data_IF_680980987836
#
_entry.id   IF_680980987836
#
_cell.length_a   1.000
_cell.length_b   1.000
_cell.length_c   1.000
_cell.angle_alpha   90.00
_cell.angle_beta   90.00
_cell.angle_gamma   90.00
#
_symmetry.space_group_name_H-M   'P 1'
#
loop_
_entity.id
_entity.type
_entity.pdbx_description
1 polymer ?
#
# COMPACT_ATOMS: atom_id res chain seq x y z
N UNK A 1 19.15 -9.45 22.49
CA UNK A 1 18.21 -9.34 21.44
C UNK A 1 17.52 -8.16 21.57
N UNK A 2 18.22 -7.04 21.29
CA UNK A 2 17.10 -5.62 21.47
C UNK A 2 15.57 -5.58 20.67
N UNK A 3 14.48 -5.47 21.10
CA UNK A 3 13.28 -5.50 20.42
C UNK A 3 13.08 -3.42 19.99
N UNK A 4 13.37 -3.98 18.56
CA UNK A 4 13.17 -2.82 18.08
C UNK A 4 12.21 -2.14 18.35
N UNK A 5 11.59 -1.01 19.13
CA UNK A 5 9.90 -0.56 19.26
C UNK A 5 9.56 0.20 18.25
N UNK A 6 9.13 0.54 17.09
CA UNK A 6 8.94 1.29 16.17
C UNK A 6 8.90 2.68 16.91
N UNK A 7 9.89 3.99 16.64
CA UNK A 7 9.80 5.19 17.03
C UNK A 7 8.78 6.34 16.49
N UNK A 8 7.51 6.53 17.56
CA UNK A 8 6.86 7.18 17.08
C UNK A 8 7.03 8.77 17.41
N UNK A 9 7.65 9.66 16.27
CA UNK A 9 7.98 10.99 16.39
C UNK A 9 6.68 11.25 17.14
N UNK A 10 6.78 11.92 18.40
CA UNK A 10 6.08 12.78 19.10
C UNK A 10 6.21 13.75 18.45
N UNK A 11 5.02 14.76 17.75
CA UNK A 11 4.63 15.74 17.73
C UNK A 11 5.57 16.88 17.71
N UNK A 12 5.54 17.14 16.08
CA UNK A 12 6.40 18.32 15.47
C UNK A 12 5.43 18.11 14.73
N UNK A 13 4.72 19.50 13.91
CA UNK A 13 4.14 19.56 12.90
C UNK A 13 4.82 19.52 11.82
N UNK A 14 5.59 18.64 11.74
CA UNK A 14 6.51 18.55 10.17
C UNK A 14 5.38 18.08 9.65
N UNK A 15 5.58 18.67 7.60
CA UNK A 15 4.52 18.26 6.89
C UNK A 15 5.18 16.60 6.66
N UNK A 16 3.42 15.90 6.66
CA UNK A 16 3.56 14.25 6.38
C UNK A 16 4.26 13.93 5.21
N UNK A 17 5.42 12.90 5.37
CA UNK A 17 6.50 12.59 3.98
C UNK A 17 5.49 11.41 3.80
N UNK A 18 5.15 11.32 2.58
CA UNK A 18 4.24 9.64 2.22
C UNK A 18 4.90 9.22 0.76
N UNK A 19 5.37 7.49 0.87
CA UNK A 19 5.54 7.23 -0.53
C UNK A 19 4.05 6.14 -1.05
N UNK A 20 3.67 7.02 -1.66
CA UNK A 20 2.83 6.21 -2.96
C UNK A 20 3.21 5.16 -3.66
N UNK A 21 3.62 3.63 -3.41
CA UNK A 21 4.16 3.07 -4.42
C UNK A 21 2.89 1.90 -4.87
N UNK A 22 2.91 2.36 -6.32
CA UNK A 22 2.23 1.55 -7.59
C UNK A 22 2.33 -0.12 -7.54
N UNK A 23 1.09 -0.65 -7.49
CA UNK A 23 0.73 -2.14 -7.49
C UNK A 23 0.99 -2.52 -8.66
N UNK A 24 0.62 -1.65 -9.68
CA UNK A 24 0.40 -1.93 -11.15
C UNK A 24 1.42 -2.12 -12.11
N UNK A 25 1.54 -2.98 -12.88
CA UNK A 25 2.66 -2.97 -14.02
C UNK A 25 2.97 -1.85 -15.09
N UNK A 26 3.53 -1.69 -15.49
CA UNK A 26 3.46 -0.53 -16.81
C UNK A 26 2.62 -0.60 -17.81
N UNK A 27 1.96 -1.93 -18.28
CA UNK A 27 1.12 -2.19 -18.94
C UNK A 27 -0.13 -1.69 -18.59
N UNK A 28 -0.55 -1.93 -17.19
CA UNK A 28 -1.62 -1.78 -16.35
C UNK A 28 -1.46 -0.18 -15.84
N UNK A 29 -0.90 -0.37 -15.63
CA UNK A 29 -1.03 1.63 -15.65
C UNK A 29 -1.53 2.53 -16.56
N UNK A 30 -1.20 1.96 -17.72
CA UNK A 30 -1.52 2.34 -19.01
C UNK A 30 -2.44 2.64 -19.70
N UNK A 31 -3.06 1.04 -19.24
CA UNK A 31 -4.84 0.34 -19.42
C UNK A 31 -5.45 1.50 -19.00
N UNK A 32 -5.30 1.69 -17.25
CA UNK A 32 -5.85 1.97 -16.29
C UNK A 32 -5.83 4.16 -16.96
N UNK A 33 -4.88 4.56 -17.49
CA UNK A 33 -4.86 5.71 -18.11
C UNK A 33 -6.01 5.69 -19.14
N UNK A 34 -6.15 4.96 -20.00
CA UNK A 34 -6.76 4.88 -20.82
C UNK A 34 -8.07 5.03 -20.61
N UNK A 35 -8.37 4.17 -19.98
CA UNK A 35 -9.80 4.00 -19.07
C UNK A 35 -10.49 5.20 -18.09
N UNK A 36 -9.52 5.56 -17.54
CA UNK A 36 -10.18 6.49 -16.06
C UNK A 36 -9.27 7.81 -15.95
N UNK A 37 -8.44 8.32 -17.05
CA UNK A 37 -7.77 9.25 -16.86
C UNK A 37 -6.02 9.08 -16.10
N UNK A 38 -6.22 8.55 -15.38
CA UNK A 38 -5.08 8.43 -13.84
C UNK A 38 -4.87 6.75 -13.86
N UNK A 39 -3.46 6.71 -13.35
CA UNK A 39 -2.92 5.46 -13.09
C UNK A 39 -3.71 5.08 -11.32
N UNK A 40 -3.47 3.96 -11.02
CA UNK A 40 -3.99 4.21 -9.11
C UNK A 40 -2.76 5.11 -8.27
N UNK A 41 -1.79 5.23 -9.28
CA UNK A 41 -0.41 6.32 -8.11
C UNK A 41 -1.24 7.49 -8.16
N UNK A 42 -1.31 8.08 -9.15
CA UNK A 42 -1.95 9.42 -9.81
C UNK A 42 -3.55 9.75 -8.75
N UNK A 43 -4.70 8.57 -8.72
CA UNK A 43 -5.59 8.70 -7.99
C UNK A 43 -5.16 8.75 -6.84
N UNK A 44 -4.52 8.29 -5.68
CA UNK A 44 -3.72 8.17 -4.78
C UNK A 44 -3.25 9.58 -4.41
N UNK A 45 -2.91 10.05 -4.61
CA UNK A 45 -1.94 11.46 -4.78
C UNK A 45 -2.75 12.49 -4.91
N UNK A 46 -3.45 12.54 -5.42
CA UNK A 46 -4.86 13.70 -6.01
C UNK A 46 -5.47 13.59 -4.17
N UNK A 47 -6.30 11.98 -3.91
CA UNK A 47 -6.62 12.22 -2.46
C UNK A 47 -6.09 12.97 -1.59
N UNK A 48 -4.68 11.77 -1.67
CA UNK A 48 -4.30 12.36 -0.22
C UNK A 48 -3.62 13.77 -0.20
N UNK A 49 -3.74 14.50 -0.84
CA UNK A 49 -3.47 15.83 -1.33
C UNK A 49 -4.54 16.51 -0.97
N UNK A 50 -5.62 16.12 -1.46
CA UNK A 50 -7.22 16.80 -0.91
C UNK A 50 -7.07 16.51 0.60
N UNK A 51 -7.04 15.19 1.48
CA UNK A 51 -7.23 15.18 2.94
C UNK A 51 -6.01 15.41 3.08
N UNK A 52 -4.48 15.71 3.01
CA UNK A 52 -3.57 16.15 3.93
C UNK A 52 -3.14 17.70 3.21
N UNK A 53 -3.47 18.13 2.86
CA UNK A 53 -3.20 19.41 2.07
C UNK A 53 -1.81 19.86 3.17
N UNK A 54 -0.26 19.57 2.71
CA UNK A 54 0.98 19.96 3.42
C UNK A 54 1.49 18.80 3.45
N UNK A 55 0.98 17.62 3.07
CA UNK A 55 1.87 16.35 2.89
C UNK A 55 2.47 17.08 1.92
N UNK A 56 4.27 15.79 1.80
CA UNK A 56 4.92 15.60 0.65
C UNK A 56 4.93 14.26 0.15
N UNK A 57 4.92 13.96 -1.40
CA UNK A 57 4.61 12.77 -1.25
C UNK A 57 5.80 12.26 -2.68
N UNK A 58 6.63 11.05 -2.44
CA UNK A 58 7.19 10.46 -3.61
C UNK A 58 6.28 9.61 -3.83
N UNK A 59 6.29 9.31 -5.33
CA UNK A 59 5.86 7.90 -6.23
C UNK A 59 6.95 6.88 -6.18
N UNK A 60 6.75 5.96 -6.06
CA UNK A 60 7.90 4.62 -6.50
C UNK A 60 6.89 3.40 -7.73
N UNK A 61 7.06 2.58 -8.30
CA UNK A 61 6.59 1.97 -9.11
C UNK A 61 6.90 0.07 -8.98
N UNK A 62 7.32 -0.17 -7.91
CA UNK A 62 7.94 -1.49 -7.09
C UNK A 62 7.88 -2.59 -8.64
N UNK A 63 6.68 -3.28 -9.13
CA UNK A 63 6.29 -3.92 -10.74
C UNK A 63 7.41 -3.52 -11.59
N UNK A 64 8.34 -2.27 -11.49
CA UNK A 64 9.02 -2.22 -13.07
C UNK A 64 10.81 -3.11 -12.72
N UNK A 65 11.05 -2.92 -13.76
CA UNK A 65 12.60 -3.60 -13.89
C UNK A 65 13.25 -2.89 -13.33
N UNK A 66 13.40 -1.61 -13.75
CA UNK A 66 14.17 0.18 -13.04
C UNK A 66 13.27 0.44 -12.19
N UNK A 67 12.11 -0.49 -11.53
CA UNK A 67 11.39 0.56 -10.47
C UNK A 67 12.12 0.89 -9.68
N UNK A 68 11.92 2.64 -9.73
CA UNK A 68 13.58 3.97 -8.94
C UNK A 68 12.28 4.33 -7.72
N UNK A 69 12.72 4.49 -6.82
CA UNK A 69 12.47 5.31 -5.67
C UNK A 69 13.89 6.39 -6.36
N UNK A 70 13.07 7.59 -6.79
CA UNK A 70 14.10 8.53 -6.79
C UNK A 70 14.89 9.10 -5.71
N UNK A 71 15.82 9.10 -5.94
CA UNK A 71 16.32 9.72 -4.91
C UNK A 71 16.73 8.53 -3.14
N UNK A 72 16.49 7.28 -3.54
CA UNK A 72 16.44 6.52 -2.41
C UNK A 72 16.68 6.76 -1.37
N UNK A 73 15.88 8.12 -0.66
CA UNK A 73 15.36 7.80 1.03
C UNK A 73 15.82 6.69 1.50
N UNK A 74 15.58 6.23 2.86
CA UNK A 74 15.80 4.94 3.48
C UNK A 74 14.00 5.25 3.80
N UNK A 75 13.75 3.75 3.47
CA UNK A 75 12.15 3.57 3.28
C UNK A 75 11.66 3.59 4.97
N UNK A 76 12.81 4.38 5.86
CA UNK A 76 12.14 4.59 7.23
C UNK A 76 12.34 6.49 7.72
N UNK A 77 12.57 6.97 6.06
CA UNK A 77 12.19 8.50 5.83
C UNK A 77 11.21 8.65 6.10
N UNK A 78 9.84 7.83 5.29
CA UNK A 78 8.81 8.18 5.48
C UNK A 78 8.21 7.57 6.87
N UNK A 79 6.68 8.82 7.00
CA UNK A 79 6.12 8.51 8.18
C UNK A 79 4.85 7.25 7.55
N UNK A 80 4.66 7.07 6.28
CA UNK A 80 4.15 5.80 5.97
C UNK A 80 4.23 5.19 4.36
N UNK A 81 4.27 4.35 4.21
CA UNK A 81 3.96 4.00 2.72
C UNK A 81 2.38 3.86 2.12
N UNK A 82 1.99 3.66 0.87
CA UNK A 82 0.74 3.74 0.21
C UNK A 82 0.70 2.64 -0.34
N UNK A 83 0.34 1.47 -0.36
CA UNK A 83 0.60 0.42 -1.54
C UNK A 83 -0.62 0.66 -2.74
N UNK A 84 -0.78 1.01 -3.71
CA UNK A 84 -2.31 0.81 -4.36
C UNK A 84 -2.65 -0.64 -4.63
N UNK A 85 -4.19 -0.14 -4.81
CA UNK A 85 -4.74 -1.39 -5.75
C UNK A 85 -4.09 -1.58 -6.87
N UNK A 86 -4.65 -2.89 -7.73
CA UNK A 86 -4.14 -3.02 -9.03
C UNK A 86 -5.19 -4.30 -9.43
N UNK A 87 -5.23 -4.54 -10.73
CA UNK A 87 -5.55 -5.69 -11.36
C UNK A 87 -4.61 -6.62 -10.91
N UNK A 88 -3.42 -6.38 -10.09
CA UNK A 88 -2.63 -7.69 -9.67
C UNK A 88 -3.21 -8.58 -8.78
N UNK A 89 -2.71 -10.08 -8.70
CA UNK A 89 -3.27 -10.81 -8.13
C UNK A 89 -2.22 -11.75 -7.41
N UNK A 90 -2.42 -12.03 -6.41
CA UNK A 90 -0.83 -12.72 -5.88
C UNK A 90 -1.09 -14.03 -5.31
N UNK A 91 -1.87 -14.64 -5.84
CA UNK A 91 -2.49 -16.27 -6.12
C UNK A 91 -1.11 -16.91 -7.40
N UNK A 92 -0.83 -15.82 -8.59
CA UNK A 92 -0.21 -15.71 -9.56
C UNK A 92 1.14 -15.61 -9.29
N UNK A 93 2.02 -16.48 -9.19
CA UNK A 93 3.40 -16.41 -9.30
C UNK A 93 4.40 -15.14 -10.90
N UNK A 94 4.61 -14.23 -10.62
CA UNK A 94 5.16 -13.35 -11.70
C UNK A 94 6.15 -12.39 -11.20
N UNK A 95 7.19 -11.99 -12.50
CA UNK A 95 8.36 -11.48 -11.83
C UNK A 95 7.73 -10.15 -11.04
N UNK A 96 7.04 -9.71 -11.57
CA UNK A 96 5.65 -8.07 -10.86
C UNK A 96 5.76 -8.32 -9.64
N UNK A 97 5.15 -9.57 -9.07
CA UNK A 97 4.49 -9.73 -8.11
C UNK A 97 5.51 -10.17 -7.20
N UNK A 98 6.88 -11.13 -7.37
CA UNK A 98 8.04 -10.96 -6.83
C UNK A 98 8.41 -9.39 -6.25
N UNK A 99 8.29 -8.61 -7.22
CA UNK A 99 8.92 -7.39 -6.71
C UNK A 99 8.51 -6.67 -5.91
N UNK A 100 6.81 -7.08 -6.16
CA UNK A 100 6.21 -6.17 -5.20
C UNK A 100 6.41 -6.95 -3.79
N UNK A 101 6.20 -8.22 -3.87
CA UNK A 101 6.75 -8.62 -2.53
C UNK A 101 7.76 -8.65 -1.48
N UNK A 102 9.17 -8.00 -2.66
CA UNK A 102 10.57 -7.99 -2.48
C UNK A 102 10.36 -6.95 -1.32
N UNK A 103 9.81 -5.66 -2.12
CA UNK A 103 9.65 -3.98 -1.45
C UNK A 103 8.85 -4.29 -0.52
N UNK A 104 7.96 -4.81 -0.10
CA UNK A 104 7.16 -5.40 0.78
C UNK A 104 7.34 -5.63 2.05
N UNK A 105 8.47 -6.53 1.94
CA UNK A 105 9.36 -6.91 2.93
C UNK A 105 10.48 -6.25 3.33
N UNK A 106 11.26 -5.32 2.49
CA UNK A 106 11.74 -4.21 2.85
C UNK A 106 11.10 -2.84 3.73
N UNK A 107 9.65 -2.62 3.57
CA UNK A 107 9.11 -1.90 3.97
C UNK A 107 9.02 -2.23 5.31
N UNK A 108 8.31 -3.69 5.57
CA UNK A 108 8.55 -3.89 6.59
C UNK A 108 9.83 -4.19 7.75
N UNK A 109 10.64 -4.75 7.30
CA UNK A 109 12.08 -4.44 7.76
C UNK A 109 12.55 -2.99 8.28
N UNK A 110 11.99 -2.07 7.22
CA UNK A 110 12.09 -0.55 7.88
C UNK A 110 11.54 -0.27 9.21
N UNK A 111 10.77 -0.67 9.59
CA UNK A 111 9.40 -0.78 10.46
C UNK A 111 8.61 0.41 10.22
N UNK A 112 8.63 1.12 8.81
CA UNK A 112 7.64 1.85 8.42
C UNK A 112 5.89 1.31 8.02
N UNK A 113 5.17 2.32 9.00
CA UNK A 113 4.19 2.19 8.48
C UNK A 113 3.42 2.17 7.22
N UNK A 114 2.97 0.81 6.55
CA UNK A 114 2.00 0.95 5.79
C UNK A 114 0.61 0.46 5.49
N UNK A 115 0.02 1.34 4.50
CA UNK A 115 -1.48 1.25 4.42
C UNK A 115 -1.94 0.48 3.14
N UNK A 116 -2.31 -0.46 2.45
CA UNK A 116 -2.69 -1.52 1.27
C UNK A 116 -4.50 -1.49 1.11
N UNK A 117 -4.47 -1.45 0.08
CA UNK A 117 -5.68 -1.76 -0.91
C UNK A 117 -5.70 -2.50 -1.90
N UNK A 118 -6.86 -3.66 -1.71
CA UNK A 118 -7.41 -4.41 -2.57
C UNK A 118 -5.63 -5.28 -2.69
N UNK A 119 -5.12 -5.66 -4.16
CA UNK A 119 -4.07 -6.04 -4.19
C UNK A 119 -2.81 -5.11 -3.52
N UNK A 120 -2.92 -4.27 -3.08
CA UNK A 120 -1.94 -3.59 -1.78
C UNK A 120 -2.10 -4.73 -0.73
N UNK A 121 -2.94 -4.56 -0.11
CA UNK A 121 -3.28 -5.77 0.93
C UNK A 121 -2.80 -7.23 0.59
N UNK A 122 -3.37 -7.85 -0.36
CA UNK A 122 -2.46 -9.14 -0.71
C UNK A 122 -1.15 -9.64 -1.10
N UNK A 123 -0.21 -8.15 -1.33
CA UNK A 123 1.30 -7.49 -1.43
C UNK A 123 1.45 -8.35 0.45
N UNK A 124 0.99 -7.57 1.03
CA UNK A 124 1.08 -7.12 2.30
C UNK A 124 0.73 -8.44 3.08
N UNK A 125 -0.20 -9.47 2.90
CA UNK A 125 -0.41 -10.49 3.41
C UNK A 125 0.69 -11.50 3.23
N UNK A 126 1.06 -11.61 1.99
CA UNK A 126 2.10 -12.55 1.26
C UNK A 126 3.76 -12.25 1.61
N UNK A 127 3.92 -10.95 2.03
CA UNK A 127 5.47 -10.33 2.53
C UNK A 127 5.13 -10.75 3.73
N UNK A 128 4.17 -10.67 4.87
CA UNK A 128 4.07 -11.03 6.08
C UNK A 128 4.05 -13.07 6.44
N UNK A 129 4.16 -13.61 5.22
CA UNK A 129 4.23 -14.64 5.13
C UNK A 129 2.75 -15.72 5.23
N UNK A 130 2.00 -14.70 4.84
CA UNK A 130 0.06 -15.40 4.72
C UNK A 130 0.20 -15.56 3.43
N UNK A 131 -1.29 -16.30 2.71
CA UNK A 131 -0.64 -16.57 1.72
C UNK A 131 -2.58 -15.95 0.95
N UNK A 132 -2.44 -16.11 -0.55
CA UNK A 132 -3.74 -15.62 -0.91
C UNK A 132 -4.40 -16.45 -2.07
N UNK A 133 -5.39 -17.01 -1.97
CA UNK A 133 -6.26 -17.42 -2.94
C UNK A 133 -7.38 -17.30 -4.04
N UNK A 134 -7.39 -17.61 -5.33
CA UNK A 134 -8.37 -17.67 -6.20
C UNK A 134 -9.34 -16.98 -5.57
N UNK A 135 -10.37 -16.62 -6.04
CA UNK A 135 -11.96 -16.46 -5.65
C UNK A 135 -12.61 -17.58 -6.36
N UNK A 136 -13.30 -18.34 -5.36
CA UNK A 136 -13.66 -19.91 -5.91
C UNK A 136 -15.53 -19.34 -6.53
N UNK A 137 -16.28 -18.45 -5.42
CA UNK A 137 -17.44 -17.82 -6.24
C UNK A 137 -17.20 -16.85 -6.84
N UNK A 138 -17.98 -16.23 -8.27
CA UNK A 138 -18.30 -15.08 -9.06
C UNK A 138 -17.87 -13.53 -8.28
N UNK A 139 -17.69 -12.76 -9.35
CA UNK A 139 -16.93 -11.61 -8.83
C UNK A 139 -18.11 -10.42 -7.94
N UNK A 140 -17.48 -10.48 -7.00
CA UNK A 140 -17.94 -9.67 -5.39
C UNK A 140 -17.97 -8.46 -5.79
N UNK A 141 -18.67 -7.55 -7.20
CA UNK A 141 -19.00 -6.09 -7.38
C UNK A 141 -20.37 -5.54 -6.37
N UNK A 142 -20.92 -5.88 -5.16
CA UNK A 142 -21.80 -5.20 -4.60
C UNK A 142 -21.60 -4.85 -3.78
N UNK A 143 -22.16 -3.61 -2.88
CA UNK A 143 -22.30 -3.29 -1.19
C UNK A 143 -21.77 -4.74 -0.68
N UNK A 144 -20.99 -4.38 0.24
CA UNK A 144 -20.52 -5.28 1.71
C UNK A 144 -21.51 -4.45 2.54
N UNK A 145 -22.57 -5.21 3.30
CA UNK A 145 -23.12 -4.61 4.46
C UNK A 145 -22.98 -5.89 5.74
N UNK A 146 -23.25 -4.98 7.07
CA UNK A 146 -22.92 -5.66 8.55
C UNK A 146 -21.32 -6.25 8.59
N UNK A 147 -20.64 -4.96 7.86
CA UNK A 147 -19.27 -5.17 8.16
C UNK A 147 -18.60 -4.76 9.99
N UNK A 148 -18.41 -5.92 10.77
CA UNK A 148 -18.32 -5.57 11.57
C UNK A 148 -16.68 -5.43 11.97
N UNK A 149 -15.92 -5.07 13.12
CA UNK A 149 -15.02 -5.34 13.60
C UNK A 149 -14.41 -6.68 14.30
N UNK A 150 -13.86 -7.43 14.39
CA UNK A 150 -13.16 -8.35 14.90
C UNK A 150 -12.76 -8.20 15.88
N UNK A 151 -12.66 -8.81 17.44
CA UNK A 151 -12.29 -8.53 18.65
C UNK A 151 -10.84 -7.73 18.75
N UNK A 152 -9.95 -8.43 17.55
CA UNK A 152 -8.41 -7.90 17.88
C UNK A 152 -8.91 -6.81 16.65
N UNK A 153 -9.33 -6.48 15.81
CA UNK A 153 -9.68 -4.95 14.94
C UNK A 153 -10.24 -3.57 15.83
N UNK A 154 -11.11 -4.52 17.28
CA UNK A 154 -11.98 -3.35 17.68
C UNK A 154 -11.15 -2.41 18.57
N UNK A 155 -9.72 -2.93 19.06
CA UNK A 155 -9.21 -2.11 19.62
C UNK A 155 -7.76 -1.54 18.61
N UNK A 156 -7.99 -1.62 17.39
CA UNK A 156 -6.95 -1.08 16.43
C UNK A 156 -7.34 0.58 16.46
N UNK A 157 -6.30 1.20 16.24
CA UNK A 157 -6.38 2.85 15.75
C UNK A 157 -7.39 3.27 14.89
N UNK A 158 -6.74 2.80 13.58
CA UNK A 158 -7.58 2.75 12.13
C UNK A 158 -8.97 2.78 12.06
N UNK A 159 -9.51 1.60 12.88
CA UNK A 159 -10.86 1.55 13.29
C UNK A 159 -11.74 2.33 14.46
N UNK A 160 -10.70 3.15 15.26
CA UNK A 160 -11.67 4.27 16.36
C UNK A 160 -12.34 5.18 15.41
N UNK A 161 -13.71 5.31 16.14
CA UNK A 161 -14.48 6.06 15.67
C UNK A 161 -15.66 5.80 14.47
N UNK A 162 -15.23 4.19 14.08
CA UNK A 162 -16.39 3.21 13.22
C UNK A 162 -16.20 2.12 14.22
N UNK A 163 -17.61 2.44 14.19
CA UNK A 163 -18.53 1.03 14.91
C UNK A 163 -20.09 1.79 15.74
#
# INVERSE_FOLDING_TARGET
MGRHAPRLRRGSVGLLRLLVAESESPGQRDARRGSVGRSSGETYLKTLGELAPGATFDRAKPSDISGNIPNRPDLSDYDAVILTGSPLHLYEETPETRRQIAFMRAVFAAGTPAFGSCAGLQVATVAAGGTVRPKRRGAEAPFARDIAPTEAGAVHPLLRGRG
#
